data_IF_842523145907
#
_entry.id   IF_842523145907
#
_cell.length_a   1.000
_cell.length_b   1.000
_cell.length_c   1.000
_cell.angle_alpha   90.00
_cell.angle_beta   90.00
_cell.angle_gamma   90.00
#
_symmetry.space_group_name_H-M   'P 1'
#
loop_
_entity.id
_entity.type
_entity.pdbx_description
1 polymer ?
#
# COMPACT_ATOMS: atom_id res chain seq x y z
N UNK A 1 -5.62 -8.99 -7.93
CA UNK A 1 -5.31 -8.14 -6.57
C UNK A 1 -5.90 -7.22 -6.54
N UNK A 2 -7.23 -6.80 -6.67
CA UNK A 2 -7.85 -5.77 -6.78
C UNK A 2 -7.25 -4.72 -5.72
N UNK A 3 -7.73 -4.93 -4.74
CA UNK A 3 -7.59 -4.10 -3.23
C UNK A 3 -6.48 -3.11 -3.50
N UNK A 4 -4.83 -4.23 -3.40
CA UNK A 4 -4.21 -3.01 -3.37
C UNK A 4 -3.70 -2.58 -4.61
N UNK A 5 -4.34 -2.63 -5.63
CA UNK A 5 -4.41 -1.88 -6.77
C UNK A 5 -4.85 -0.59 -7.03
N UNK A 6 -6.02 -0.77 -6.28
CA UNK A 6 -6.84 0.46 -5.97
C UNK A 6 -6.16 1.12 -4.95
N UNK A 7 -5.12 0.62 -4.14
CA UNK A 7 -4.53 1.71 -3.18
C UNK A 7 -3.05 2.21 -3.65
N UNK A 8 -2.72 1.69 -4.64
CA UNK A 8 -1.59 2.00 -5.46
C UNK A 8 -2.19 3.18 -6.71
N UNK A 9 -3.36 2.92 -7.28
CA UNK A 9 -3.57 3.82 -8.30
C UNK A 9 -5.08 4.59 -8.18
N UNK A 10 -5.25 4.48 -7.06
CA UNK A 10 -6.35 5.64 -6.18
C UNK A 10 -6.06 6.59 -5.37
N UNK A 11 -4.68 6.33 -4.89
CA UNK A 11 -4.15 6.90 -3.09
C UNK A 11 -2.77 7.24 -3.35
N UNK A 12 -2.26 6.34 -3.98
CA UNK A 12 -0.79 6.18 -4.66
C UNK A 12 -0.12 7.18 -5.77
N UNK A 13 -1.42 7.75 -6.66
CA UNK A 13 -1.41 8.16 -7.64
C UNK A 13 -0.70 9.51 -8.04
N UNK A 14 -0.04 10.22 -9.28
CA UNK A 14 0.63 11.06 -9.61
C UNK A 14 0.91 12.69 -9.19
N UNK A 15 -0.57 12.90 -8.27
CA UNK A 15 -0.66 13.91 -7.26
C UNK A 15 -0.77 13.88 -6.03
N UNK A 16 -0.52 12.30 -5.52
CA UNK A 16 -0.76 12.31 -3.99
C UNK A 16 -0.01 13.29 -3.04
N UNK A 17 0.90 13.38 -3.51
CA UNK A 17 1.62 14.86 -2.30
C UNK A 17 1.37 16.00 -2.76
N UNK A 18 0.80 16.25 -3.72
CA UNK A 18 -0.22 17.80 -3.46
C UNK A 18 -1.63 17.49 -2.52
N UNK A 19 -2.28 16.32 -3.01
CA UNK A 19 -3.61 16.05 -2.47
C UNK A 19 -3.13 15.68 -0.64
N UNK A 20 -2.60 14.89 0.02
CA UNK A 20 -2.42 14.01 0.70
C UNK A 20 -0.99 14.56 1.73
N UNK A 21 -0.16 15.02 1.07
CA UNK A 21 1.22 15.83 1.62
C UNK A 21 2.18 14.81 2.17
N UNK A 22 1.71 13.98 2.70
CA UNK A 22 2.73 12.74 3.52
C UNK A 22 2.05 11.42 3.39
N UNK A 23 3.16 10.34 3.00
CA UNK A 23 2.76 9.04 2.71
C UNK A 23 1.70 8.65 3.67
N UNK A 24 2.08 9.24 5.18
CA UNK A 24 0.87 8.80 6.23
C UNK A 24 -0.51 9.19 6.51
N UNK A 25 -0.33 10.80 5.86
CA UNK A 25 -1.78 11.50 5.44
C UNK A 25 -2.19 10.35 4.54
N UNK A 26 -1.63 10.08 3.12
CA UNK A 26 -2.32 9.16 1.80
C UNK A 26 -2.76 7.65 2.73
N UNK A 27 -2.33 7.02 3.24
CA UNK A 27 -2.58 6.12 4.13
C UNK A 27 -3.84 6.23 4.74
N UNK A 28 -3.67 7.52 6.16
CA UNK A 28 -4.97 7.59 7.22
C UNK A 28 -5.88 8.11 6.26
N UNK A 29 -5.89 8.78 4.97
CA UNK A 29 -7.41 9.04 4.12
C UNK A 29 -7.79 7.51 3.38
N UNK A 30 -7.17 6.73 3.37
CA UNK A 30 -7.16 5.37 2.87
C UNK A 30 -7.76 4.14 4.11
N UNK A 31 -7.35 4.75 5.14
CA UNK A 31 -7.83 3.57 5.89
C UNK A 31 -9.54 4.12 6.42
N UNK A 32 -10.29 4.93 6.08
CA UNK A 32 -11.53 5.58 6.14
C UNK A 32 -12.41 4.79 5.40
N UNK A 33 -11.85 4.56 4.72
CA UNK A 33 -12.59 2.88 3.48
C UNK A 33 -13.32 2.04 4.27
N UNK A 34 -14.03 1.44 3.65
CA UNK A 34 -15.12 0.10 4.11
C UNK A 34 -13.83 -0.66 4.69
N UNK A 35 -14.14 -1.37 5.64
CA UNK A 35 -13.03 -2.11 6.47
C UNK A 35 -12.56 -3.33 5.69
N UNK A 36 -13.88 -3.90 4.77
CA UNK A 36 -13.25 -4.88 3.76
C UNK A 36 -12.64 -5.30 3.50
N UNK A 37 -12.54 -3.59 2.46
CA UNK A 37 -11.38 -3.33 1.49
C UNK A 37 -10.11 -3.20 2.15
N UNK A 38 -9.79 -2.79 3.36
CA UNK A 38 -8.43 -2.36 4.17
C UNK A 38 -8.34 -3.81 4.46
N UNK A 39 -9.19 -4.88 5.13
CA UNK A 39 -8.58 -6.15 5.28
C UNK A 39 -8.25 -6.71 4.07
N UNK A 40 -9.20 -6.53 2.86
CA UNK A 40 -8.70 -7.19 1.71
C UNK A 40 -7.12 -6.91 1.19
N UNK A 41 -7.25 -5.75 1.37
CA UNK A 41 -5.47 -4.70 1.37
C UNK A 41 -4.78 -5.37 1.83
N UNK A 42 -4.41 -5.73 3.45
CA UNK A 42 -3.94 -6.28 4.18
C UNK A 42 -3.20 -7.72 3.70
N UNK A 43 -4.10 -8.36 3.25
CA UNK A 43 -4.29 -9.52 2.83
C UNK A 43 -3.17 -10.37 1.39
N UNK A 44 -3.57 -8.79 0.52
CA UNK A 44 -2.92 -8.85 -0.73
C UNK A 44 -1.91 -8.37 -0.97
N UNK A 45 -1.47 -7.41 -0.33
CA UNK A 45 0.01 -7.16 0.38
C UNK A 45 0.98 -7.91 1.03
N UNK A 46 0.50 -8.96 2.06
CA UNK A 46 0.74 -10.28 2.26
C UNK A 46 0.98 -10.60 1.23
N UNK A 47 0.40 -11.24 0.60
CA UNK A 47 0.38 -12.21 -0.91
C UNK A 47 1.63 -11.48 -1.63
N UNK A 48 1.49 -10.73 -2.29
CA UNK A 48 2.50 -9.49 -2.96
C UNK A 48 3.71 -9.97 -2.37
N UNK A 49 4.31 -9.79 -1.17
CA UNK A 49 5.59 -9.96 -0.61
C UNK A 49 6.09 -11.23 -0.47
N UNK A 50 5.21 -12.38 -0.22
CA UNK A 50 5.83 -13.64 -0.85
C UNK A 50 6.14 -14.11 -2.01
N UNK A 51 5.38 -13.12 -2.94
CA UNK A 51 6.12 -13.86 -4.78
C UNK A 51 7.35 -13.17 -4.95
N UNK A 52 7.86 -14.46 -5.26
CA UNK A 52 9.58 -14.13 -6.06
C UNK A 52 9.39 -13.89 -7.52
N UNK A 53 9.70 -12.31 -7.11
CA UNK A 53 10.02 -12.08 -8.55
C UNK A 53 11.17 -10.86 -9.06
N UNK A 54 11.82 -11.40 -10.13
CA UNK A 54 13.07 -10.48 -10.43
C UNK A 54 13.09 -9.45 -9.64
N UNK A 55 14.86 -9.24 -9.86
CA UNK A 55 14.76 -7.91 -9.32
C UNK A 55 14.42 -6.39 -10.25
N UNK A 56 13.67 -5.38 -9.44
CA UNK A 56 13.10 -4.39 -10.40
C UNK A 56 11.60 -4.89 -10.43
N UNK A 57 11.06 -6.04 -10.52
CA UNK A 57 9.35 -6.92 -10.88
C UNK A 57 8.74 -5.93 -9.93
N UNK A 58 9.02 -5.58 -8.68
CA UNK A 58 7.70 -5.07 -7.60
C UNK A 58 7.99 -3.64 -8.12
N UNK A 59 8.92 -3.03 -7.82
CA UNK A 59 8.51 -1.58 -8.33
C UNK A 59 8.01 -1.53 -9.82
N UNK A 60 8.25 -2.18 -10.81
CA UNK A 60 7.77 -2.73 -12.19
C UNK A 60 6.10 -2.82 -11.92
N UNK A 61 6.21 -3.90 -11.03
CA UNK A 61 4.42 -4.02 -10.95
C UNK A 61 3.31 -3.17 -10.31
N UNK A 62 4.16 -2.20 -9.04
CA UNK A 62 3.28 -1.66 -8.41
C UNK A 62 3.03 -0.19 -9.63
N UNK A 63 4.18 0.17 -10.72
CA UNK A 63 4.03 1.19 -11.35
C UNK A 63 2.82 0.61 -12.34
N UNK A 64 2.81 -0.12 -12.87
CA UNK A 64 1.56 -0.55 -13.66
C UNK A 64 0.20 -0.91 -13.00
N UNK A 65 0.36 -0.74 -11.37
CA UNK A 65 -0.95 -0.52 -11.11
C UNK A 65 -1.16 1.02 -10.70
N UNK A 66 -0.68 1.88 -11.50
CA UNK A 66 -0.87 3.29 -11.11
C UNK A 66 0.17 4.12 -9.69
N UNK A 67 0.95 2.91 -9.26
CA UNK A 67 1.59 3.56 -8.02
C UNK A 67 2.88 4.70 -8.53
N UNK A 68 3.00 6.14 -8.21
CA UNK A 68 3.41 7.35 -8.43
C UNK A 68 4.41 7.70 -7.41
N UNK A 69 4.21 6.46 -6.00
CA UNK A 69 5.45 6.81 -4.67
C UNK A 69 6.74 6.17 -5.16
N UNK A 70 7.84 6.78 -5.09
CA UNK A 70 9.03 6.18 -4.95
C UNK A 70 9.42 5.85 -3.58
N UNK A 71 9.28 4.56 -3.20
CA UNK A 71 10.16 3.90 -2.15
C UNK A 71 11.68 3.93 -1.99
N UNK A 72 12.47 3.89 -3.22
CA UNK A 72 13.58 3.97 -2.92
C UNK A 72 14.24 3.14 -4.60
N UNK A 73 15.81 3.00 -4.50
CA UNK A 73 16.15 2.25 -5.61
C UNK A 73 16.23 0.62 -5.86
N UNK A 74 15.81 0.19 -5.00
CA UNK A 74 15.66 -1.37 -4.88
C UNK A 74 14.19 -2.13 -4.20
N UNK A 75 14.10 -3.45 -4.67
CA UNK A 75 12.91 -3.84 -4.71
C UNK A 75 12.91 -4.11 -2.75
N UNK A 76 13.72 -4.10 -1.90
CA UNK A 76 13.97 -4.25 -0.56
C UNK A 76 13.06 -2.79 -0.05
N UNK A 77 13.31 -1.43 -0.85
CA UNK A 77 12.82 -0.38 -0.42
C UNK A 77 11.19 -0.48 -0.27
N UNK A 78 10.92 -0.82 -1.44
CA UNK A 78 9.47 -1.42 -1.87
C UNK A 78 8.60 -2.28 -0.80
N UNK A 79 9.56 -3.33 -0.80
CA UNK A 79 8.68 -4.31 0.57
C UNK A 79 9.38 -3.74 1.63
N UNK A 80 10.26 -3.18 2.31
CA UNK A 80 9.72 -2.65 3.78
C UNK A 80 9.15 -1.70 3.79
N UNK A 81 8.53 -0.81 2.70
CA UNK A 81 7.51 0.15 2.79
C UNK A 81 6.45 -0.48 2.82
N UNK A 82 5.68 -1.44 1.50
CA UNK A 82 5.26 -2.06 1.85
C UNK A 82 4.00 -2.95 3.12
N UNK A 83 5.54 -3.73 3.36
CA UNK A 83 5.34 -4.43 5.24
C UNK A 83 4.94 -3.26 6.23
N UNK A 84 5.43 -1.74 6.50
CA UNK A 84 4.89 -0.77 6.66
C UNK A 84 3.75 -0.26 6.69
N UNK A 85 2.94 -0.21 5.57
CA UNK A 85 1.74 0.18 5.32
C UNK A 85 0.79 -0.94 6.14
N UNK A 86 1.16 -2.47 5.72
CA UNK A 86 0.79 -3.73 5.90
C UNK A 86 0.12 -3.46 7.57
N UNK A 87 1.09 -3.21 8.15
CA UNK A 87 1.32 -3.25 9.66
C UNK A 87 0.45 -2.02 10.25
N UNK A 88 0.57 -1.20 9.60
CA UNK A 88 -0.54 0.38 10.06
C UNK A 88 -1.62 -0.12 9.85
N UNK A 89 -2.05 -0.70 8.47
CA UNK A 89 -3.61 -1.06 8.56
C UNK A 89 -3.89 -1.90 9.63
N UNK A 90 -3.47 -3.34 10.11
CA UNK A 90 -3.76 -3.98 10.93
C UNK A 90 -3.48 -3.60 11.98
N UNK A 91 -2.56 -2.87 12.43
CA UNK A 91 -3.29 -1.78 14.07
C UNK A 91 -4.17 -1.03 13.98
N UNK A 92 -4.68 -0.56 13.53
CA UNK A 92 -5.47 0.35 12.84
C UNK A 92 -7.40 -1.07 12.78
N UNK A 93 -6.99 -1.94 12.33
CA UNK A 93 -8.50 -2.77 11.99
C UNK A 93 -8.35 -3.80 14.06
N UNK A 94 -7.00 -3.78 14.18
CA UNK A 94 -7.40 -3.92 16.01
C UNK A 94 -8.02 -3.28 16.65
N UNK A 95 -7.52 -1.77 16.71
CA UNK A 95 -7.85 -0.75 17.40
C UNK A 95 -9.60 -0.66 16.98
N UNK A 96 -9.96 -0.58 15.96
CA UNK A 96 -11.55 -0.45 16.09
C UNK A 96 -12.55 -1.83 15.71
N UNK A 97 -11.74 -2.82 16.12
CA UNK A 97 -12.54 -3.56 16.78
C UNK A 97 -13.07 -3.88 17.98
N UNK A 98 -11.77 -2.82 18.51
CA UNK A 98 -12.57 -2.84 20.27
C UNK A 98 -12.85 -1.52 20.84
N UNK A 99 -13.80 -0.85 20.03
CA UNK A 99 -14.34 0.10 19.79
C UNK A 99 -15.88 -0.13 20.04
#
# INVERSE_FOLDING_TARGET
MEAVKYLMGAYFHQDWDIDGGLVSDTVSAFLRERRELVMATVDQIGALLEVDLPEGGLDAQLEEWGCQYYAGETDDAYRAWLKDIRDQMRSFLSTSAAS
#
